data_IF_876298492326
#
_entry.id   IF_876298492326
#
_cell.length_a   1.000
_cell.length_b   1.000
_cell.length_c   1.000
_cell.angle_alpha   90.00
_cell.angle_beta   90.00
_cell.angle_gamma   90.00
#
_symmetry.space_group_name_H-M   'P 1'
#
loop_
_entity.id
_entity.type
_entity.pdbx_description
1 polymer ?
#
# COMPACT_ATOMS: atom_id res chain seq x y z
N UNK A 1 18.11 -0.30 -7.22
CA UNK A 1 16.98 -0.44 -8.42
C UNK A 1 16.41 0.87 -8.64
N UNK A 2 17.01 1.80 -8.78
CA UNK A 2 16.21 3.02 -9.39
C UNK A 2 14.78 2.85 -10.19
N UNK A 3 15.25 1.71 -11.11
CA UNK A 3 13.90 1.53 -11.73
C UNK A 3 12.16 1.42 -11.50
N UNK A 4 12.34 0.98 -10.47
CA UNK A 4 11.16 0.86 -9.76
C UNK A 4 10.87 2.17 -8.95
N UNK A 5 11.42 3.20 -8.90
CA UNK A 5 11.33 4.15 -8.31
C UNK A 5 9.71 5.25 -8.43
N UNK A 6 9.69 5.30 -9.55
CA UNK A 6 8.41 5.55 -10.45
C UNK A 6 6.99 4.89 -10.27
N UNK A 7 7.22 3.35 -10.49
CA UNK A 7 5.96 2.37 -9.87
C UNK A 7 5.68 2.35 -7.98
N UNK A 8 6.93 2.99 -7.72
CA UNK A 8 6.45 3.06 -5.81
C UNK A 8 6.07 4.17 -5.40
N UNK A 9 6.63 5.29 -5.82
CA UNK A 9 5.76 6.55 -5.92
C UNK A 9 4.38 6.48 -6.28
N UNK A 10 4.15 6.08 -7.44
CA UNK A 10 2.23 5.80 -7.75
C UNK A 10 1.99 5.19 -6.74
N UNK A 11 2.77 3.97 -6.04
CA UNK A 11 1.90 2.70 -5.39
C UNK A 11 1.79 3.67 -3.94
N UNK A 12 2.95 4.63 -3.55
CA UNK A 12 2.31 5.50 -2.34
C UNK A 12 1.17 6.06 -2.41
N UNK A 13 1.31 7.09 -3.73
CA UNK A 13 0.20 7.93 -4.12
C UNK A 13 -0.92 7.74 -4.23
N UNK A 14 -1.38 6.30 -4.25
CA UNK A 14 -2.69 5.87 -4.39
C UNK A 14 -2.59 5.29 -3.23
N UNK A 15 -1.78 4.57 -2.27
CA UNK A 15 -1.97 4.60 -0.88
C UNK A 15 -2.67 5.65 -0.08
N UNK A 16 -1.97 6.99 0.01
CA UNK A 16 -2.55 7.52 0.25
C UNK A 16 -3.77 8.24 0.02
N UNK A 17 -4.07 8.09 -1.52
CA UNK A 17 -5.47 8.23 -2.02
C UNK A 17 -6.82 7.42 -1.19
N UNK A 18 -6.62 6.00 -1.15
CA UNK A 18 -7.22 5.54 -0.18
C UNK A 18 -7.76 5.48 1.29
N UNK A 19 -6.18 5.89 1.97
CA UNK A 19 -6.95 6.41 3.41
C UNK A 19 -7.14 7.98 3.55
N UNK A 20 -7.11 8.79 2.45
CA UNK A 20 -8.31 9.63 2.22
C UNK A 20 -9.36 9.95 2.10
N UNK A 21 -9.40 8.92 0.90
CA UNK A 21 -10.98 8.20 0.91
C UNK A 21 -12.01 7.81 1.81
N UNK A 22 -11.11 7.04 2.50
CA UNK A 22 -12.08 6.48 3.24
C UNK A 22 -12.87 7.97 4.45
N UNK A 23 -12.12 8.89 4.17
CA UNK A 23 -13.50 10.17 5.20
C UNK A 23 -13.94 10.82 4.29
N UNK A 24 -13.72 11.07 2.98
CA UNK A 24 -14.15 11.85 1.70
C UNK A 24 -14.83 11.31 0.90
N UNK A 25 -15.22 9.78 0.55
CA UNK A 25 -16.01 9.08 -0.03
C UNK A 25 -16.52 8.34 0.47
N UNK A 26 -18.00 8.89 0.84
CA UNK A 26 -19.00 8.01 2.00
C UNK A 26 -19.19 6.59 1.35
N UNK A 27 -19.32 6.38 -0.16
CA UNK A 27 -19.35 4.89 -0.92
C UNK A 27 -18.10 4.27 -0.65
N UNK A 28 -17.16 4.32 -0.39
CA UNK A 28 -15.88 3.82 -0.58
C UNK A 28 -15.99 2.55 0.53
N UNK A 29 -15.32 1.57 0.09
CA UNK A 29 -14.91 0.07 0.95
C UNK A 29 -14.19 0.49 2.31
N UNK A 30 -13.33 1.64 2.56
CA UNK A 30 -12.97 2.11 3.83
C UNK A 30 -13.57 3.18 4.53
N UNK A 31 -14.52 3.67 4.03
CA UNK A 31 -15.40 4.37 4.73
C UNK A 31 -16.99 3.22 5.08
N UNK A 32 -17.46 2.44 4.40
CA UNK A 32 -18.34 1.38 4.88
C UNK A 32 -17.49 0.40 6.02
N UNK A 33 -16.46 0.05 6.04
CA UNK A 33 -15.77 -0.67 7.11
C UNK A 33 -15.68 0.50 8.37
N UNK A 34 -15.53 1.34 8.20
CA UNK A 34 -15.40 2.63 9.34
C UNK A 34 -16.73 2.96 9.76
N UNK A 35 -18.08 2.81 9.12
CA UNK A 35 -19.65 3.24 9.66
C UNK A 35 -19.84 2.41 10.16
N UNK A 36 -19.64 0.69 9.75
CA UNK A 36 -19.88 -0.67 10.38
C UNK A 36 -18.75 -1.32 11.59
N UNK A 37 -17.72 -1.17 11.19
CA UNK A 37 -17.16 -2.00 12.31
C UNK A 37 -16.36 -1.43 13.11
N UNK A 38 -16.28 -0.11 12.94
CA UNK A 38 -16.33 1.07 13.87
C UNK A 38 -15.18 1.15 14.85
N UNK A 39 -14.67 0.79 16.11
CA UNK A 39 -13.10 0.42 16.03
C UNK A 39 -12.40 -0.31 15.72
N UNK A 40 -12.29 -1.47 14.69
CA UNK A 40 -11.72 -2.20 13.85
C UNK A 40 -11.64 -1.56 12.87
N UNK A 41 -12.58 -0.97 11.98
CA UNK A 41 -12.98 -0.29 11.04
C UNK A 41 -11.54 0.84 11.07
N UNK A 42 -11.99 1.87 12.32
CA UNK A 42 -10.74 2.88 12.54
C UNK A 42 -9.60 2.17 12.59
N UNK A 43 -9.11 1.38 13.12
CA UNK A 43 -7.81 0.50 13.21
C UNK A 43 -6.94 0.23 11.65
N UNK A 44 -7.89 -0.29 10.86
CA UNK A 44 -7.75 -0.78 9.67
C UNK A 44 -7.13 0.26 9.06
N UNK A 45 -8.05 1.63 9.69
CA UNK A 45 -7.92 2.82 8.19
C UNK A 45 -6.62 3.26 8.61
N UNK A 46 -6.34 3.72 9.67
CA UNK A 46 -5.31 4.10 10.48
C UNK A 46 -4.01 3.46 10.48
N UNK A 47 -3.99 1.90 10.30
CA UNK A 47 -2.94 1.42 9.92
C UNK A 47 -2.18 1.62 8.50
N UNK A 48 -3.41 1.44 7.98
CA UNK A 48 -3.23 1.63 6.17
C UNK A 48 -2.66 3.06 5.91
N UNK A 49 -3.13 3.81 6.72
CA UNK A 49 -3.07 5.51 6.45
C UNK A 49 -1.00 5.60 7.20
N UNK A 50 -0.95 5.04 8.05
CA UNK A 50 0.45 4.92 8.74
C UNK A 50 1.27 4.20 7.93
N UNK A 51 0.81 3.50 6.91
CA UNK A 51 1.66 2.28 6.46
C UNK A 51 1.92 2.98 4.67
N UNK A 52 0.89 3.80 4.15
CA UNK A 52 0.96 4.32 3.18
C UNK A 52 1.92 6.14 3.53
N UNK A 53 1.79 6.44 4.55
CA UNK A 53 2.75 7.40 5.04
C UNK A 53 4.39 6.89 5.08
N UNK A 54 4.47 5.85 5.73
CA UNK A 54 5.87 5.16 5.59
C UNK A 54 6.35 4.76 4.42
N UNK A 55 5.38 4.35 3.52
CA UNK A 55 5.91 4.59 1.93
C UNK A 55 6.35 5.65 1.38
N UNK A 56 4.90 6.42 1.38
CA UNK A 56 5.70 7.76 0.98
C UNK A 56 6.73 8.34 1.21
N UNK A 57 6.78 8.32 2.78
CA UNK A 57 8.74 8.75 3.49
C UNK A 57 9.60 7.61 2.26
N UNK A 58 9.19 6.43 2.59
CA UNK A 58 10.47 5.38 1.69
C UNK A 58 10.75 5.83 0.32
N UNK A 59 9.94 6.18 -0.64
CA UNK A 59 10.06 6.38 -1.74
C UNK A 59 11.25 7.79 -1.88
N UNK A 60 10.68 8.70 -1.05
CA UNK A 60 11.47 10.18 -0.95
C UNK A 60 12.31 10.12 -0.13
N UNK A 61 13.01 9.68 0.54
CA UNK A 61 14.21 8.84 1.28
C UNK A 61 14.97 8.12 0.67
N UNK A 62 14.48 7.37 0.26
CA UNK A 62 15.59 6.01 -0.26
C UNK A 62 16.12 6.32 -1.67
N UNK A 63 14.65 7.02 -2.44
CA UNK A 63 14.65 6.88 -3.37
C UNK A 63 15.26 8.22 -4.49
N UNK A 64 15.09 9.21 -4.03
CA UNK A 64 15.04 10.79 -4.03
C UNK A 64 16.14 11.49 -3.95
N UNK A 65 16.56 11.14 -1.94
CA UNK A 65 17.39 11.64 -1.32
C UNK A 65 19.07 10.92 -1.62
N UNK A 66 19.88 11.68 -1.70
CA UNK A 66 21.39 10.90 -1.34
C UNK A 66 21.30 10.32 -0.34
N UNK A 67 22.37 9.09 -1.14
CA UNK A 67 22.43 8.04 0.01
C UNK A 67 23.10 8.25 1.87
N UNK A 68 23.23 9.58 1.58
CA UNK A 68 24.02 10.05 3.39
C UNK A 68 22.41 9.69 4.04
N UNK A 69 21.25 10.05 3.11
CA UNK A 69 20.01 9.96 4.46
C UNK A 69 19.42 8.86 4.12
N UNK A 70 19.67 7.67 4.00
CA UNK A 70 19.20 6.43 3.59
C UNK A 70 18.69 6.12 5.04
N UNK A 71 16.81 5.78 4.58
CA UNK A 71 16.14 5.42 5.49
C UNK A 71 16.44 3.39 5.87
N UNK A 72 17.33 2.90 6.65
CA UNK A 72 17.54 1.46 6.59
C UNK A 72 16.75 0.73 6.67
N UNK A 73 16.04 1.28 8.00
CA UNK A 73 14.65 0.43 8.48
C UNK A 73 13.41 0.17 7.29
N UNK A 74 12.96 1.25 6.61
CA UNK A 74 12.26 0.82 5.69
C UNK A 74 12.83 0.28 4.52
N UNK A 75 14.09 0.35 4.15
CA UNK A 75 14.48 -0.16 3.11
C UNK A 75 14.64 -1.84 3.09
N UNK A 76 15.33 -2.08 4.23
CA UNK A 76 15.41 -3.32 5.09
C UNK A 76 13.84 -4.47 5.06
N UNK A 77 13.28 -3.84 5.51
CA UNK A 77 11.31 -4.45 5.45
C UNK A 77 10.11 -3.84 4.53
N UNK A 78 11.14 -3.18 3.35
CA UNK A 78 10.03 -2.97 2.43
C UNK A 78 9.47 -4.16 2.00
N UNK A 79 9.59 -5.23 1.78
CA UNK A 79 8.96 -6.40 1.21
C UNK A 79 8.13 -6.58 2.26
N UNK A 80 8.03 -6.37 3.52
CA UNK A 80 6.87 -6.91 5.04
C UNK A 80 5.93 -5.69 4.45
N UNK A 81 6.35 -4.73 4.16
CA UNK A 81 5.85 -3.45 4.52
C UNK A 81 4.98 -3.34 3.24
N UNK A 82 4.95 -4.24 1.95
CA UNK A 82 4.27 -4.14 0.67
C UNK A 82 3.34 -5.30 1.09
N UNK A 83 3.53 -6.26 1.76
CA UNK A 83 3.00 -7.75 1.89
C UNK A 83 1.56 -7.30 3.04
N UNK A 84 1.91 -6.25 4.18
CA UNK A 84 0.81 -5.79 5.14
C UNK A 84 0.01 -4.97 4.69
N UNK A 85 0.64 -4.14 3.65
CA UNK A 85 -0.20 -3.15 2.74
C UNK A 85 -1.33 -3.90 1.81
N UNK A 86 -0.96 -5.05 1.29
CA UNK A 86 -1.53 -6.00 0.60
C UNK A 86 -2.74 -6.52 1.34
N UNK A 87 -2.60 -6.88 2.37
CA UNK A 87 -4.07 -7.34 3.29
C UNK A 87 -4.63 -6.60 3.91
N UNK A 88 -4.02 -4.98 4.38
CA UNK A 88 -4.88 -3.90 4.72
C UNK A 88 -5.58 -3.47 3.54
N UNK A 89 -5.29 -3.79 2.12
CA UNK A 89 -6.24 -3.32 0.89
C UNK A 89 -7.14 -4.32 0.94
N UNK A 90 -7.28 -5.30 1.19
CA UNK A 90 -8.02 -6.42 0.95
C UNK A 90 -9.37 -6.41 2.25
N UNK A 91 -8.98 -6.05 3.39
CA UNK A 91 -9.51 -6.27 4.37
C UNK A 91 -11.53 -5.35 4.30
N UNK A 92 -11.19 -3.93 3.67
CA UNK A 92 -12.54 -3.33 3.03
C UNK A 92 -12.87 -3.88 2.66
N UNK A 93 -12.59 -4.73 1.14
CA UNK A 93 -13.18 -5.25 0.38
C UNK A 93 -14.22 -6.43 1.11
N UNK A 94 -13.40 -7.15 2.18
CA UNK A 94 -14.24 -8.09 2.68
C UNK A 94 -15.46 -8.09 3.88
N UNK A 95 -15.08 -6.76 4.15
CA UNK A 95 -15.88 -5.92 5.26
C UNK A 95 -17.68 -5.21 4.68
N UNK A 96 -17.14 -4.90 3.30
CA UNK A 96 -17.90 -3.90 2.76
C UNK A 96 -18.53 -5.33 1.37
N UNK A 97 -18.30 -6.60 1.67
CA UNK A 97 -19.10 -7.63 0.73
C UNK A 97 -20.44 -8.12 0.44
N UNK A 98 -20.59 -7.61 1.82
CA UNK A 98 -22.16 -8.02 1.87
C UNK A 98 -22.96 -6.41 1.71
N UNK A 99 -22.64 -5.57 0.48
CA UNK A 99 -22.89 -4.56 0.40
C UNK A 99 -22.34 -4.11 -0.96
N UNK A 100 -23.22 -3.38 -1.98
CA UNK A 100 -22.40 -3.34 -3.40
C UNK A 100 -21.53 -2.47 -3.64
N UNK A 101 -20.21 -3.44 -3.73
CA UNK A 101 -18.87 -2.98 -4.19
C UNK A 101 -18.66 -2.81 -5.77
N UNK A 102 -19.20 -1.40 -6.28
CA UNK A 102 -18.72 -1.31 -7.60
C UNK A 102 -17.73 -2.20 -8.23
N UNK A 103 -17.82 -2.52 -9.12
CA UNK A 103 -16.58 -3.46 -9.69
C UNK A 103 -14.81 -2.53 -9.54
N UNK A 104 -15.57 -1.02 -10.04
CA UNK A 104 -14.15 -0.64 -10.09
C UNK A 104 -13.47 -0.27 -8.91
N UNK A 105 -14.00 -0.09 -7.92
CA UNK A 105 -13.41 -0.13 -6.09
C UNK A 105 -12.67 -1.87 -6.19
N UNK A 106 -13.63 -2.93 -6.19
CA UNK A 106 -12.58 -4.07 -6.29
C UNK A 106 -11.98 -4.27 -7.10
N UNK A 107 -11.58 -3.53 -8.56
CA UNK A 107 -10.58 -3.88 -9.51
C UNK A 107 -9.37 -2.52 -8.61
N UNK A 108 -9.98 -1.31 -7.98
CA UNK A 108 -8.65 -0.27 -7.65
C UNK A 108 -7.84 -0.72 -6.49
N UNK A 109 -8.77 -1.67 -5.28
CA UNK A 109 -8.38 -2.18 -4.05
C UNK A 109 -7.46 -3.67 -4.05
N UNK A 110 -8.14 -4.86 -5.24
CA UNK A 110 -7.18 -5.90 -5.18
C UNK A 110 -6.22 -5.82 -6.42
N UNK A 111 -6.40 -4.59 -7.44
CA UNK A 111 -5.24 -4.09 -8.27
C UNK A 111 -3.86 -3.63 -7.46
N UNK A 112 -4.37 -2.53 -6.51
CA UNK A 112 -3.34 -1.71 -5.30
C UNK A 112 -2.65 -3.43 -4.39
N UNK A 113 -3.63 -4.53 -4.15
CA UNK A 113 -2.83 -5.22 -3.11
C UNK A 113 -2.00 -6.22 -3.80
N UNK A 114 -2.39 -6.72 -5.37
CA UNK A 114 -1.39 -7.60 -6.06
C UNK A 114 -0.02 -6.52 -6.36
N UNK A 115 -0.33 -5.04 -6.76
CA UNK A 115 1.04 -4.34 -7.29
C UNK A 115 2.09 -4.44 -6.06
N UNK A 116 1.21 -4.28 -4.82
CA UNK A 116 2.26 -3.96 -3.93
C UNK A 116 2.71 -5.31 -3.33
N UNK A 117 1.97 -6.71 -3.81
CA UNK A 117 2.75 -8.15 -3.94
C UNK A 117 3.96 -8.47 -4.87
N UNK A 118 3.37 -7.74 -6.21
CA UNK A 118 4.56 -7.31 -7.41
C UNK A 118 6.02 -7.06 -6.60
N UNK A 119 5.76 -5.96 -6.04
CA UNK A 119 6.69 -4.90 -5.44
C UNK A 119 7.30 -5.68 -4.87
N UNK A 120 7.05 -5.90 -3.34
CA UNK A 120 7.88 -6.61 -2.44
C UNK A 120 8.03 -8.00 -2.93
N UNK A 121 7.98 -9.04 -3.85
CA UNK A 121 8.54 -9.82 -4.61
C UNK A 121 9.60 -9.24 -5.53
N UNK A 122 9.73 -8.67 -6.00
CA UNK A 122 10.65 -8.06 -6.93
C UNK A 122 11.55 -7.43 -5.54
N UNK A 123 11.52 -6.85 -4.45
CA UNK A 123 12.23 -6.50 -3.92
C UNK A 123 12.97 -7.76 -2.93
N UNK A 124 12.18 -9.03 -2.79
CA UNK A 124 12.87 -9.74 -2.16
C UNK A 124 13.94 -10.60 -3.40
N UNK A 125 13.32 -10.87 -4.50
CA UNK A 125 14.22 -10.95 -5.60
C UNK A 125 15.72 -10.49 -5.60
N UNK A 126 16.02 -9.29 -5.43
CA UNK A 126 17.05 -8.31 -5.69
C UNK A 126 17.55 -8.61 -5.02
N UNK A 127 17.14 -8.49 -3.50
CA UNK A 127 17.57 -9.51 -1.95
C UNK A 127 18.75 -10.40 -2.10
N UNK A 128 17.88 -11.23 -2.75
CA UNK A 128 18.71 -12.44 -2.96
C UNK A 128 19.54 -12.67 -4.19
N UNK A 129 20.37 -11.49 -4.82
CA UNK A 129 21.03 -11.45 -5.66
C UNK A 129 19.97 -12.36 -7.39
N UNK A 130 18.89 -12.24 -7.25
CA UNK A 130 18.86 -12.94 -8.27
C UNK A 130 18.05 -11.60 -9.31
N UNK A 131 19.12 -11.47 -10.09
CA UNK A 131 18.40 -10.26 -11.50
C UNK A 131 17.97 -11.02 -12.87
N UNK A 132 17.34 -10.56 -13.69
CA UNK A 132 16.92 -11.20 -14.85
C UNK A 132 18.34 -11.20 -15.41
N UNK A 133 18.43 -12.35 -16.13
CA UNK A 133 19.50 -11.73 -17.53
C UNK A 133 19.35 -10.54 -18.24
N UNK A 134 20.59 -10.21 -18.33
CA UNK A 134 20.67 -8.98 -19.45
C UNK A 134 19.96 -9.27 -20.69
#
# INVERSE_FOLDING_TARGET
MKDDALARFIYAYLAVYIAIAAFTAPCSATSVMLTRDGFWGYAVTVGTAALALVAAADVAINDWLPERYIFHWARARRHWLYAIAAACYVTPLFAASAYFVNAAQVFFYVGMALFGLVLGYRETQAKRGITCAD
#
